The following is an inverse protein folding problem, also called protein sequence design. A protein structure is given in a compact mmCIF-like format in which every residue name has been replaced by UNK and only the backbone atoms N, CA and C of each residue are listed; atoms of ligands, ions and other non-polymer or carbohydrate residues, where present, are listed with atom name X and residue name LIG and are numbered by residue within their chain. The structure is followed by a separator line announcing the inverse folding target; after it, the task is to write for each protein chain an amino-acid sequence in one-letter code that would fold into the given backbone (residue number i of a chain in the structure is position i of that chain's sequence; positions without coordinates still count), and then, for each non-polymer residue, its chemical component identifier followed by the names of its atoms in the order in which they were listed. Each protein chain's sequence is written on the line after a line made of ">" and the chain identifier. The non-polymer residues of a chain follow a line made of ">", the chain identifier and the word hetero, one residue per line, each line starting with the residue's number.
data_IF_175409855231
#
_entry.id   IF_175409855231
#
_cell.length_a   1.000
_cell.length_b   1.000
_cell.length_c   1.000
_cell.angle_alpha   90.00
_cell.angle_beta   90.00
_cell.angle_gamma   90.00
#
_symmetry.space_group_name_H-M   'P 1'
#
loop_
_entity.id
_entity.type
_entity.pdbx_description
1 polymer ?
#
# COMPACT_ATOMS: atom_id res chain seq x y z
N UNK A 1 1.57 4.26 0.98
CA UNK A 1 0.19 4.13 0.94
C UNK A 1 -0.10 4.49 2.53
N UNK A 2 0.77 4.86 3.67
CA UNK A 2 0.08 5.11 4.40
C UNK A 2 -0.24 6.69 4.53
N UNK A 3 0.22 7.61 4.09
CA UNK A 3 -1.02 8.79 3.78
C UNK A 3 -2.41 8.65 2.90
N UNK A 4 -2.53 7.71 1.95
CA UNK A 4 -3.42 7.68 1.18
C UNK A 4 -4.79 6.65 1.92
N UNK A 5 -4.12 5.85 2.68
CA UNK A 5 -4.78 4.83 4.00
C UNK A 5 -5.58 5.70 4.69
N UNK A 6 -4.58 6.96 5.62
CA UNK A 6 -5.07 7.60 6.40
C UNK A 6 -6.23 8.76 6.03
N UNK A 7 -6.23 8.84 4.97
CA UNK A 7 -6.92 10.05 4.47
C UNK A 7 -7.88 9.02 3.80
N UNK A 8 -8.00 8.20 3.65
CA UNK A 8 -9.35 7.39 3.02
C UNK A 8 -10.04 6.94 4.54
N UNK A 9 -9.16 6.54 5.44
CA UNK A 9 -9.33 6.02 6.59
C UNK A 9 -10.49 7.44 7.16
N UNK A 10 -10.14 8.43 7.04
CA UNK A 10 -10.47 9.83 7.71
C UNK A 10 -11.86 10.47 6.93
N UNK A 11 -11.65 9.96 5.61
CA UNK A 11 -13.26 10.21 5.10
C UNK A 11 -14.22 9.32 5.15
N UNK A 12 -14.07 7.96 5.61
CA UNK A 12 -14.94 6.85 5.90
C UNK A 12 -15.49 7.04 7.36
N UNK A 13 -14.23 7.21 8.52
CA UNK A 13 -14.75 7.32 9.93
C UNK A 13 -14.17 8.15 10.38
N UNK A 14 -14.90 9.60 10.90
CA UNK A 14 -15.09 10.72 11.92
C UNK A 14 -14.43 10.90 12.99
N UNK A 15 -13.32 9.63 13.27
CA UNK A 15 -12.72 9.39 14.71
C UNK A 15 -11.28 9.65 14.43
N UNK A 16 -10.53 9.97 15.13
CA UNK A 16 -9.12 10.00 15.54
C UNK A 16 -8.52 8.55 15.30
N UNK A 17 -8.53 8.51 14.44
CA UNK A 17 -8.13 6.85 14.13
C UNK A 17 -6.56 6.90 13.44
N UNK A 18 -6.41 8.20 13.03
CA UNK A 18 -5.27 8.46 12.03
C UNK A 18 -4.15 8.06 12.71
N UNK A 19 -3.79 8.66 13.86
CA UNK A 19 -2.50 8.95 15.01
C UNK A 19 -2.48 7.28 14.83
N UNK A 20 -3.17 6.30 15.29
CA UNK A 20 -2.78 4.95 15.70
C UNK A 20 -2.53 4.02 14.30
N UNK A 21 -2.88 4.41 13.20
CA UNK A 21 -2.46 3.95 11.83
C UNK A 21 -1.00 4.36 11.73
N UNK A 22 -0.78 5.61 12.08
CA UNK A 22 0.45 6.06 11.89
C UNK A 22 1.57 5.32 12.70
N UNK A 23 1.19 5.33 14.21
CA UNK A 23 1.90 4.71 15.01
C UNK A 23 2.02 3.02 14.70
N UNK A 24 0.98 2.26 14.37
CA UNK A 24 1.19 1.13 14.09
C UNK A 24 2.35 0.61 12.69
N UNK A 25 1.83 1.55 11.69
CA UNK A 25 3.13 1.62 10.53
C UNK A 25 4.89 2.20 11.06
N UNK A 26 4.61 2.78 11.99
CA UNK A 26 5.88 3.48 12.44
C UNK A 26 6.42 1.95 13.37
N UNK A 27 5.43 1.52 13.82
CA UNK A 27 6.23 0.16 14.32
C UNK A 27 6.60 -0.95 13.27
N UNK A 28 5.78 -0.91 12.59
CA UNK A 28 6.35 -2.17 11.77
C UNK A 28 7.56 -1.75 10.37
N UNK A 29 7.59 -0.50 10.32
CA UNK A 29 8.99 -0.25 9.37
C UNK A 29 9.89 -0.13 10.57
N UNK A 30 10.07 -0.07 11.51
CA UNK A 30 11.01 -0.10 12.34
C UNK A 30 11.10 -1.99 13.06
N UNK A 31 10.44 -2.66 13.00
CA UNK A 31 10.68 -4.06 13.60
C UNK A 31 10.22 -4.97 13.03
N UNK A 32 9.70 -4.79 11.91
CA UNK A 32 9.02 -6.15 10.85
C UNK A 32 9.16 -6.19 9.48
N UNK A 33 8.72 -6.48 8.56
CA UNK A 33 9.18 -6.74 6.95
C UNK A 33 8.12 -5.55 6.42
N UNK A 34 8.80 -5.00 5.14
CA UNK A 34 8.08 -4.03 4.51
C UNK A 34 6.54 -4.67 3.74
N UNK A 35 6.76 -5.80 3.61
CA UNK A 35 5.60 -6.79 3.36
C UNK A 35 4.60 -6.38 4.71
N UNK A 36 4.51 -6.53 5.83
CA UNK A 36 3.88 -6.40 6.71
C UNK A 36 3.42 -4.98 7.16
N UNK A 37 4.07 -4.29 6.89
CA UNK A 37 3.29 -2.52 6.63
C UNK A 37 2.57 -2.75 5.42
N UNK A 38 2.69 -3.20 4.33
CA UNK A 38 2.21 -3.43 3.31
C UNK A 38 0.57 -3.92 3.62
N UNK A 39 0.60 -5.15 4.03
CA UNK A 39 -0.76 -5.96 4.09
C UNK A 39 -1.64 -5.38 5.43
N UNK A 40 -0.75 -4.28 6.18
CA UNK A 40 -1.49 -3.89 7.02
C UNK A 40 -2.01 -2.42 6.63
N UNK A 41 -1.68 -1.93 5.91
CA UNK A 41 -2.27 -0.96 5.21
C UNK A 41 -3.10 -1.17 4.40
N UNK A 42 -3.45 -2.06 3.50
CA UNK A 42 -4.35 -2.81 3.07
C UNK A 42 -5.51 -3.36 3.50
N UNK A 43 -5.23 -4.04 4.74
CA UNK A 43 -6.24 -4.63 5.32
C UNK A 43 -7.24 -3.42 5.65
N UNK A 44 -6.33 -2.08 6.58
CA UNK A 44 -7.47 -1.47 6.84
C UNK A 44 -8.19 -0.29 5.79
N UNK A 45 -7.64 -0.63 4.41
CA UNK A 45 -8.27 0.04 3.08
C UNK A 45 -8.84 -0.70 2.75
N UNK A 46 -9.00 -2.12 2.90
CA UNK A 46 -10.31 -2.87 2.77
C UNK A 46 -11.12 -2.98 3.62
N UNK A 47 -11.30 -3.19 4.97
CA UNK A 47 -11.87 -2.32 5.85
C UNK A 47 -13.11 -1.36 5.66
N UNK A 48 -12.24 -0.08 5.27
CA UNK A 48 -12.78 1.22 4.70
C UNK A 48 -13.77 0.76 3.17
N UNK A 49 -13.04 0.15 2.56
CA UNK A 49 -13.93 -0.26 1.17
C UNK A 49 -15.45 -0.70 1.58
N UNK A 50 -15.26 -1.28 2.20
CA UNK A 50 -16.85 -2.62 2.92
C UNK A 50 -17.66 -1.68 3.43
N UNK A 51 -17.17 -0.59 4.36
CA UNK A 51 -17.73 0.69 4.70
C UNK A 51 -19.00 1.26 4.18
N UNK A 52 -18.00 1.69 2.72
CA UNK A 52 -18.82 2.80 1.48
C UNK A 52 -19.05 2.21 0.40
N UNK A 53 -18.86 0.68 -0.03
CA UNK A 53 -19.06 -0.31 -1.18
C UNK A 53 -20.49 0.19 -1.59
N UNK A 54 -21.52 0.66 -0.61
CA UNK A 54 -22.72 0.48 -0.99
C UNK A 54 -23.57 2.57 -2.01
N UNK A 55 -22.29 2.45 -1.31
CA UNK A 55 -22.46 4.00 -2.14
C UNK A 55 -21.42 4.77 -3.03
N UNK A 56 -20.62 3.86 -3.44
CA UNK A 56 -19.90 3.90 -4.57
C UNK A 56 -20.30 4.32 -6.23
N UNK A 57 -21.15 4.03 -6.14
CA UNK A 57 -22.13 4.03 -7.36
C UNK A 57 -22.73 5.05 -8.13
N UNK A 58 -22.69 5.91 -6.42
CA UNK A 58 -23.63 7.23 -6.40
C UNK A 58 -22.36 8.30 -6.44
N UNK A 59 -21.24 8.18 -6.00
CA UNK A 59 -19.57 9.10 -6.36
C UNK A 59 -18.40 8.83 -7.05
N UNK A 60 -18.60 9.06 -8.32
CA UNK A 60 -17.59 8.28 -8.99
C UNK A 60 -16.22 8.66 -9.13
N UNK A 61 -15.98 9.50 -8.13
CA UNK A 61 -15.00 10.86 -7.96
C UNK A 61 -13.99 9.55 -6.90
N UNK A 62 -15.08 8.72 -5.92
CA UNK A 62 -14.40 7.35 -5.03
C UNK A 62 -13.11 6.96 -5.65
N UNK A 63 -13.48 6.41 -6.98
CA UNK A 63 -13.36 5.57 -7.40
C UNK A 63 -11.72 5.65 -7.81
N UNK A 64 -10.97 6.88 -7.78
CA UNK A 64 -9.56 7.23 -8.09
C UNK A 64 -9.00 7.35 -6.78
N UNK A 65 -9.79 8.08 -5.54
CA UNK A 65 -9.08 7.61 -4.34
C UNK A 65 -9.10 6.05 -3.64
N UNK A 66 -9.47 5.29 -4.39
CA UNK A 66 -9.80 3.88 -4.20
C UNK A 66 -8.62 3.45 -5.18
N UNK A 67 -8.41 3.47 -6.06
CA UNK A 67 -6.80 3.68 -7.24
C UNK A 67 -6.06 4.24 -6.37
N UNK A 68 -5.80 5.11 -5.45
CA UNK A 68 -4.86 5.31 -5.26
C UNK A 68 -4.42 4.72 -3.64
N UNK A 69 -5.50 4.37 -2.97
CA UNK A 69 -5.33 3.72 -1.61
C UNK A 69 -4.93 2.19 -1.86
N UNK A 70 -5.59 1.47 -3.14
CA UNK A 70 -5.10 0.33 -3.13
C UNK A 70 -3.34 -0.14 -3.93
N UNK A 71 -3.05 1.35 -4.53
CA UNK A 71 -2.14 1.18 -5.09
C UNK A 71 -2.24 0.43 -6.56
N UNK A 72 -3.48 0.57 -6.79
CA UNK A 72 -3.85 0.31 -8.39
C UNK A 72 -3.52 0.82 -9.63
N UNK A 73 -3.46 2.03 -8.95
CA UNK A 73 -2.72 2.71 -10.33
C UNK A 73 -0.92 2.76 -10.50
N UNK A 74 -0.32 1.83 -10.60
CA UNK A 74 1.23 1.48 -11.00
C UNK A 74 0.91 1.11 -12.77
N UNK A 75 2.18 2.79 -13.16
CA UNK A 75 2.27 2.69 -14.60
C UNK A 75 2.91 1.70 -14.79
N UNK A 76 2.50 0.99 -15.90
CA UNK A 76 2.72 -0.65 -16.15
C UNK A 76 4.16 -0.79 -16.66
N UNK A 77 4.93 0.98 -17.12
CA UNK A 77 6.21 0.82 -17.96
C UNK A 77 7.40 1.03 -16.55
N UNK A 78 6.25 1.53 -14.87
CA UNK A 78 7.10 1.59 -13.94
C UNK A 78 7.40 0.48 -13.34
N UNK A 79 6.60 -0.41 -13.81
CA UNK A 79 6.21 -1.60 -12.62
C UNK A 79 7.47 -2.74 -13.61
N UNK A 80 7.30 -2.50 -14.83
CA UNK A 80 8.54 -3.31 -15.60
C UNK A 80 9.77 -2.79 -15.33
N UNK A 81 10.13 -1.78 -15.60
CA UNK A 81 11.26 -1.45 -15.09
C UNK A 81 11.72 -1.74 -13.52
N UNK A 82 10.91 -1.90 -12.99
CA UNK A 82 11.01 -1.91 -11.36
C UNK A 82 11.64 -3.79 -11.01
N UNK A 83 10.56 -4.44 -11.86
CA UNK A 83 10.87 -5.81 -12.04
C UNK A 83 11.97 -6.34 -12.79
N UNK A 84 12.85 -6.01 -13.52
CA UNK A 84 14.06 -5.73 -14.52
C UNK A 84 15.22 -5.25 -13.37
N UNK A 85 14.88 -4.51 -12.59
CA UNK A 85 15.64 -4.07 -11.89
C UNK A 85 15.99 -5.12 -10.87
N UNK A 86 15.03 -5.93 -10.35
CA UNK A 86 15.08 -6.57 -9.20
C UNK A 86 15.71 -7.47 -9.78
N UNK A 87 14.77 -8.02 -10.93
CA UNK A 87 15.80 -9.26 -11.45
C UNK A 87 17.43 -9.37 -11.75
N UNK A 88 17.57 -7.93 -12.18
CA UNK A 88 19.01 -7.71 -12.23
C UNK A 88 19.72 -8.12 -10.90
N UNK A 89 19.33 -7.08 -10.12
CA UNK A 89 20.01 -7.31 -8.80
C UNK A 89 19.76 -8.91 -8.10
N UNK A 90 19.31 -9.74 -7.82
CA UNK A 90 18.74 -11.29 -7.62
C UNK A 90 20.06 -11.84 -8.31
N UNK A 91 20.17 -11.77 -10.11
CA UNK A 91 21.08 -12.47 -11.15
C UNK A 91 22.43 -11.85 -10.34
N UNK A 92 22.97 -10.53 -9.77
CA UNK A 92 24.41 -10.02 -9.26
C UNK A 92 24.48 -10.81 -7.90
N UNK A 93 23.87 -10.31 -7.43
CA UNK A 93 23.50 -11.71 -6.06
C UNK A 93 24.20 -13.17 -5.92
N UNK A 94 23.09 -13.60 -6.82
CA UNK A 94 23.00 -15.17 -7.39
C UNK A 94 25.02 -15.20 -7.78
N UNK A 95 25.30 -14.58 -8.94
CA UNK A 95 26.63 -15.00 -9.73
C UNK A 95 27.38 -14.64 -8.30
N UNK A 96 27.42 -13.58 -7.49
CA UNK A 96 28.52 -13.27 -6.37
C UNK A 96 28.41 -14.42 -5.28
N UNK A 97 27.56 -14.85 -4.89
CA UNK A 97 27.50 -16.52 -3.98
C UNK A 97 27.86 -17.17 -4.92
N UNK A 98 28.12 -17.56 -6.28
CA UNK A 98 28.77 -18.69 -6.87
C UNK A 98 29.93 -18.70 -7.06
N UNK A 99 30.74 -17.57 -6.40
CA UNK A 99 32.32 -17.81 -6.62
C UNK A 99 33.12 -17.76 -5.50
N UNK A 100 32.26 -18.34 -4.18
CA UNK A 100 32.95 -18.13 -2.65
C UNK A 100 32.86 -20.41 -2.95
#
# INVERSE_FOLDING_TARGET
>A
MVKSTIGFNDMVNQNDSSQIIQRKYDYFVKNSMISDCYFYLGYINKDNFIKIKDTLTRNPDLIHVLKTAFDIEADSNVLLQQADLIQNSCNVLLAAGLKQ
#
